data_IF_364742001374
#
_entry.id   IF_364742001374
#
_cell.length_a   1.000
_cell.length_b   1.000
_cell.length_c   1.000
_cell.angle_alpha   90.00
_cell.angle_beta   90.00
_cell.angle_gamma   90.00
#
_symmetry.space_group_name_H-M   'P 1'
#
loop_
_entity.id
_entity.type
_entity.pdbx_description
1 polymer ?
#
# COMPACT_ATOMS: atom_id res chain seq x y z
N UNK A 1 1.23 18.19 8.63
CA UNK A 1 0.37 17.83 7.03
C UNK A 1 -0.53 16.25 6.75
N UNK A 2 -1.70 17.28 6.72
CA UNK A 2 -3.37 16.79 6.79
C UNK A 2 -3.07 16.19 5.09
N UNK A 3 -4.08 15.08 4.62
CA UNK A 3 -3.68 14.58 3.70
C UNK A 3 -5.15 15.19 2.47
N UNK A 4 -4.64 15.02 1.85
CA UNK A 4 -6.21 16.16 0.55
C UNK A 4 -7.71 15.33 0.86
N UNK A 5 -8.29 16.07 0.83
CA UNK A 5 -10.04 16.22 1.09
C UNK A 5 -10.65 15.49 -0.34
N UNK A 6 -9.72 15.33 -1.09
CA UNK A 6 -10.49 15.08 -2.43
C UNK A 6 -11.18 13.43 -2.57
N UNK A 7 -10.57 12.91 -1.73
CA UNK A 7 -11.34 11.38 -1.87
C UNK A 7 -13.07 11.08 -1.29
N UNK A 8 -13.63 11.92 -0.48
CA UNK A 8 -15.09 11.91 -0.35
C UNK A 8 -15.98 11.46 -1.12
N UNK A 9 -15.89 11.57 -2.48
CA UNK A 9 -16.67 11.98 -3.62
C UNK A 9 -17.49 10.59 -4.32
N UNK A 10 -16.72 9.80 -4.19
CA UNK A 10 -16.67 9.15 -4.94
C UNK A 10 -17.49 7.25 -4.22
N UNK A 11 -18.32 7.74 -3.02
CA UNK A 11 -17.85 6.67 -2.19
C UNK A 11 -19.63 6.50 -1.88
N UNK A 12 -20.87 6.59 -2.97
CA UNK A 12 -21.99 6.42 -2.35
C UNK A 12 -22.41 5.33 -3.65
N UNK A 13 -22.91 3.86 -3.46
CA UNK A 13 -23.15 3.23 -3.80
C UNK A 13 -22.20 2.25 -4.30
N UNK A 14 -21.89 0.96 -3.75
CA UNK A 14 -21.77 -0.52 -3.60
C UNK A 14 -22.46 -1.97 -3.06
N UNK A 15 -23.36 -2.49 -3.73
CA UNK A 15 -23.98 -3.41 -3.55
C UNK A 15 -23.08 -4.62 -3.17
N UNK A 16 -22.76 -5.51 -2.00
CA UNK A 16 -21.87 -6.84 -2.08
C UNK A 16 -21.83 -8.27 -2.82
N UNK A 17 -22.63 -7.90 -3.69
CA UNK A 17 -23.22 -9.15 -4.39
C UNK A 17 -22.59 -8.94 -6.02
N UNK A 18 -21.14 -9.23 -6.68
CA UNK A 18 -21.26 -9.55 -7.82
C UNK A 18 -19.90 -9.53 -8.56
N UNK A 19 -19.53 -10.61 -9.03
CA UNK A 19 -18.52 -11.05 -9.97
C UNK A 19 -17.11 -9.93 -10.26
N UNK A 20 -16.07 -10.02 -9.46
CA UNK A 20 -14.61 -9.15 -9.58
C UNK A 20 -14.25 -8.92 -11.25
N UNK A 21 -14.56 -9.78 -12.11
CA UNK A 21 -13.95 -9.98 -12.87
C UNK A 21 -14.96 -8.59 -14.09
N UNK A 22 -15.44 -9.24 -13.85
CA UNK A 22 -16.76 -7.98 -14.78
C UNK A 22 -16.73 -6.81 -14.50
N UNK A 23 -16.43 -6.28 -13.08
CA UNK A 23 -16.06 -4.64 -12.54
C UNK A 23 -14.78 -4.20 -13.42
N UNK A 24 -13.49 -5.11 -13.12
CA UNK A 24 -12.25 -4.59 -14.28
C UNK A 24 -12.35 -4.07 -15.62
N UNK A 25 -13.37 -4.92 -16.12
CA UNK A 25 -13.75 -4.07 -17.55
C UNK A 25 -14.64 -3.37 -17.71
N UNK A 26 -15.77 -2.82 -16.92
CA UNK A 26 -16.63 -2.25 -16.82
C UNK A 26 -15.89 -0.41 -15.44
N UNK A 27 -15.11 -0.59 -15.37
CA UNK A 27 -14.25 0.21 -15.15
C UNK A 27 -13.42 1.22 -15.73
N UNK A 28 -13.18 0.43 -16.76
CA UNK A 28 -12.31 0.99 -18.18
C UNK A 28 -13.51 1.63 -19.54
N UNK A 29 -14.38 2.83 -18.62
CA UNK A 29 -15.00 3.91 -19.51
C UNK A 29 -14.30 5.26 -19.06
N UNK A 30 -13.79 5.49 -20.19
CA UNK A 30 -12.93 6.68 -20.84
C UNK A 30 -12.61 7.94 -19.81
N UNK A 31 -13.63 8.56 -18.74
CA UNK A 31 -13.67 9.43 -17.85
C UNK A 31 -12.70 8.43 -16.42
N UNK A 32 -12.58 7.50 -15.81
CA UNK A 32 -12.60 6.84 -14.88
C UNK A 32 -10.75 6.73 -14.90
N UNK A 33 -10.54 6.19 -16.22
CA UNK A 33 -9.04 6.72 -16.54
C UNK A 33 -8.19 7.65 -16.55
N UNK A 34 -8.76 8.88 -16.52
CA UNK A 34 -8.36 9.57 -16.69
C UNK A 34 -8.52 10.43 -15.03
N UNK A 35 -9.39 10.26 -14.68
CA UNK A 35 -8.68 10.02 -12.89
C UNK A 35 -8.01 9.45 -12.24
N UNK A 36 -7.92 8.30 -12.63
CA UNK A 36 -7.06 7.17 -11.93
C UNK A 36 -6.00 7.56 -12.93
N UNK A 37 -5.79 8.01 -13.98
CA UNK A 37 -4.25 8.52 -14.25
C UNK A 37 -3.69 9.53 -13.60
N UNK A 38 -4.36 10.60 -13.14
CA UNK A 38 -3.99 11.86 -12.61
C UNK A 38 -3.93 11.55 -10.78
N UNK A 39 -4.58 11.07 -10.15
CA UNK A 39 -4.18 10.46 -9.12
C UNK A 39 -2.54 9.39 -8.98
N UNK A 40 -2.35 9.02 -9.67
CA UNK A 40 -1.61 8.38 -10.30
C UNK A 40 0.01 9.11 -10.03
N UNK A 41 0.06 10.17 -10.77
CA UNK A 41 0.60 10.94 -11.10
C UNK A 41 0.95 11.73 -10.12
N UNK A 42 -0.25 12.31 -9.12
CA UNK A 42 0.15 13.24 -7.48
C UNK A 42 1.15 12.66 -6.89
N UNK A 43 0.63 11.23 -6.61
CA UNK A 43 0.90 10.15 -6.02
C UNK A 43 2.74 10.10 -6.15
N UNK A 44 2.76 9.78 -7.45
CA UNK A 44 4.29 9.36 -8.05
C UNK A 44 5.04 11.01 -7.93
N UNK A 45 4.45 11.95 -7.61
CA UNK A 45 5.42 13.03 -7.47
C UNK A 45 5.85 13.38 -6.07
N UNK A 46 5.17 12.63 -5.18
CA UNK A 46 5.43 12.56 -3.84
C UNK A 46 7.35 12.04 -3.77
N UNK A 47 8.02 12.00 -3.21
CA UNK A 47 9.10 11.59 -2.27
C UNK A 47 8.96 9.98 -1.97
N UNK A 48 9.86 9.02 -1.92
CA UNK A 48 9.16 8.39 -1.43
C UNK A 48 10.30 8.12 -0.23
N UNK A 49 10.02 7.51 0.95
CA UNK A 49 11.03 7.41 2.53
C UNK A 49 12.02 6.36 2.62
N UNK A 50 12.98 6.64 2.00
CA UNK A 50 14.17 5.29 2.42
C UNK A 50 14.29 4.86 3.90
N UNK A 51 14.21 3.59 4.44
CA UNK A 51 14.72 3.44 5.77
C UNK A 51 15.75 2.71 5.83
N UNK A 52 16.39 3.03 6.78
CA UNK A 52 17.59 2.55 7.48
C UNK A 52 17.76 0.85 7.85
N UNK A 53 18.37 0.27 7.83
CA UNK A 53 18.22 -0.81 9.01
C UNK A 53 18.07 -0.47 10.50
N UNK A 54 19.06 0.43 10.97
CA UNK A 54 18.87 0.46 12.37
C UNK A 54 17.71 1.18 12.59
N UNK A 55 16.86 2.25 11.72
CA UNK A 55 15.39 3.05 12.06
C UNK A 55 14.78 1.71 12.04
N UNK A 56 14.38 0.87 11.53
CA UNK A 56 13.58 -0.30 11.48
C UNK A 56 13.53 -0.68 12.70
N UNK A 57 14.81 -1.62 13.00
CA UNK A 57 15.15 -2.26 13.99
C UNK A 57 14.91 -0.93 15.33
N UNK A 58 14.82 0.17 15.48
CA UNK A 58 14.83 0.96 16.66
C UNK A 58 13.13 1.05 17.04
N UNK A 59 12.92 1.24 15.36
CA UNK A 59 11.18 1.45 15.41
C UNK A 59 10.43 0.05 15.70
N UNK A 60 10.81 -1.14 15.56
CA UNK A 60 10.33 -2.58 15.70
C UNK A 60 10.39 -2.48 17.38
N UNK A 61 11.70 -1.92 18.34
CA UNK A 61 11.36 -2.29 19.47
C UNK A 61 10.92 -0.92 20.74
N UNK A 62 10.56 -0.27 19.46
CA UNK A 62 9.47 1.02 20.02
C UNK A 62 10.39 2.25 20.70
N UNK A 63 11.20 2.29 19.89
CA UNK A 63 12.02 3.13 20.99
C UNK A 63 11.75 4.37 20.05
N UNK A 64 11.01 4.62 19.40
CA UNK A 64 10.28 6.14 18.84
C UNK A 64 8.63 6.75 19.25
N UNK A 65 8.48 5.80 20.34
CA UNK A 65 7.07 5.69 21.04
C UNK A 65 7.20 6.50 22.00
N UNK A 66 6.39 7.84 21.98
CA UNK A 66 6.38 8.88 22.77
C UNK A 66 5.61 8.98 23.94
N UNK A 67 6.46 8.09 24.98
CA UNK A 67 5.63 7.62 26.55
C UNK A 67 4.95 8.68 26.80
N UNK A 68 3.26 8.65 27.29
CA UNK A 68 2.63 9.31 27.63
C UNK A 68 2.95 9.93 29.05
N UNK A 69 2.74 11.29 29.91
CA UNK A 69 2.73 11.11 31.40
C UNK A 69 1.83 9.96 32.26
N UNK A 70 0.76 9.71 31.65
CA UNK A 70 0.29 8.45 31.90
C UNK A 70 1.07 6.92 32.14
N UNK A 71 1.71 6.87 31.08
CA UNK A 71 2.63 5.44 30.98
C UNK A 71 3.55 6.33 31.42
N UNK A 72 4.11 6.92 32.05
CA UNK A 72 5.19 7.43 33.07
C UNK A 72 5.35 6.90 33.99
N UNK A 73 3.69 7.21 34.61
CA UNK A 73 3.00 7.10 36.06
C UNK A 73 2.72 5.67 35.98
N UNK A 74 2.35 4.38 35.28
CA UNK A 74 2.43 3.24 35.38
C UNK A 74 3.31 2.70 35.72
N UNK A 75 4.29 3.12 34.96
CA UNK A 75 5.74 2.47 34.89
C UNK A 75 6.52 2.94 36.35
N UNK A 76 6.28 3.79 37.16
CA UNK A 76 6.44 3.92 38.41
C UNK A 76 5.72 3.66 39.80
N UNK A 77 4.75 3.13 39.36
CA UNK A 77 3.86 2.56 40.46
C UNK A 77 3.68 0.93 40.35
N UNK A 78 4.37 0.64 39.31
CA UNK A 78 4.21 -1.00 39.58
C UNK A 78 5.70 -1.98 39.55
N UNK A 79 6.57 -1.36 41.04
CA UNK A 79 7.78 -2.04 41.46
C UNK A 79 7.49 -3.65 41.82
N UNK A 80 5.83 -3.62 41.90
CA UNK A 80 5.64 -5.37 41.72
C UNK A 80 4.92 -6.22 40.75
N UNK A 81 5.09 -6.41 39.61
CA UNK A 81 4.23 -7.34 38.86
C UNK A 81 4.57 -7.37 37.50
N UNK A 82 6.17 -8.03 37.43
CA UNK A 82 6.28 -7.18 35.68
C UNK A 82 5.73 -8.53 34.65
N UNK A 83 4.74 -8.31 34.38
CA UNK A 83 3.66 -9.03 33.60
C UNK A 83 3.27 -8.00 32.20
N UNK A 84 2.75 -6.99 32.26
CA UNK A 84 2.12 -6.02 31.37
C UNK A 84 2.49 -5.44 30.50
N UNK A 85 3.77 -5.21 30.86
CA UNK A 85 4.67 -4.03 29.32
C UNK A 85 4.95 -4.57 27.97
N UNK A 86 4.38 -5.61 27.99
CA UNK A 86 5.05 -6.30 26.45
C UNK A 86 3.80 -6.09 25.25
N UNK A 87 2.56 -6.22 25.54
CA UNK A 87 1.36 -6.64 24.77
C UNK A 87 0.86 -4.54 24.29
N UNK A 88 0.61 -3.91 25.27
CA UNK A 88 0.63 -2.56 24.90
C UNK A 88 1.80 -1.74 23.95
N UNK A 89 2.88 -2.09 24.55
CA UNK A 89 4.29 -1.39 23.61
C UNK A 89 3.88 -2.04 22.52
N UNK A 90 3.83 -3.33 22.00
CA UNK A 90 3.97 -3.69 20.81
C UNK A 90 2.65 -3.26 19.68
N UNK A 91 1.54 -3.21 20.46
CA UNK A 91 -0.03 -2.35 19.95
C UNK A 91 0.62 -1.06 19.35
N UNK A 92 1.02 -0.39 19.82
CA UNK A 92 1.71 1.05 19.76
C UNK A 92 2.78 0.97 18.26
N UNK A 93 3.17 0.04 18.65
CA UNK A 93 4.30 -0.15 17.49
C UNK A 93 3.76 -0.23 16.04
N UNK A 94 2.81 -1.83 15.99
CA UNK A 94 1.68 -2.31 14.91
C UNK A 94 1.23 -0.62 14.69
N UNK A 95 0.76 0.35 15.30
CA UNK A 95 -0.27 1.22 14.70
C UNK A 95 0.86 2.12 14.44
N UNK A 96 1.72 2.58 14.66
CA UNK A 96 2.67 3.20 14.37
C UNK A 96 3.37 2.80 12.82
N UNK A 97 3.58 1.79 12.37
CA UNK A 97 3.98 1.16 11.63
C UNK A 97 3.33 1.03 9.98
N UNK A 98 1.99 0.65 11.05
CA UNK A 98 0.78 0.55 10.01
C UNK A 98 0.68 2.23 9.26
N UNK A 99 0.17 2.97 9.99
CA UNK A 99 0.39 4.63 10.14
C UNK A 99 1.39 5.32 8.65
N UNK A 100 2.76 4.91 9.23
CA UNK A 100 3.59 4.97 7.65
C UNK A 100 3.61 4.17 6.27
N UNK A 101 3.20 2.95 6.55
CA UNK A 101 2.46 2.43 5.56
C UNK A 101 1.91 2.28 4.89
N UNK A 102 0.45 2.57 4.98
CA UNK A 102 -0.36 3.35 4.62
C UNK A 102 -0.13 4.56 4.28
N UNK A 103 0.90 5.77 4.08
CA UNK A 103 0.95 6.44 3.54
C UNK A 103 1.80 5.97 2.53
N UNK A 104 3.35 5.61 2.65
CA UNK A 104 4.53 5.26 2.04
C UNK A 104 3.67 4.17 0.87
N UNK A 105 3.25 3.19 1.20
CA UNK A 105 2.78 2.20 0.07
C UNK A 105 2.13 2.43 -1.17
N UNK A 106 1.05 3.61 -0.97
CA UNK A 106 0.34 4.08 -2.27
C UNK A 106 1.45 4.85 -2.95
N UNK A 107 2.59 5.80 -2.35
CA UNK A 107 2.98 6.49 -3.19
C UNK A 107 4.09 5.41 -3.77
N UNK A 108 4.71 4.41 -3.13
CA UNK A 108 5.79 3.59 -3.78
C UNK A 108 5.14 2.65 -4.78
N UNK A 109 3.59 2.42 -4.83
CA UNK A 109 2.63 1.48 -5.99
C UNK A 109 2.94 2.94 -7.32
N UNK A 110 2.56 3.84 -7.19
CA UNK A 110 2.07 4.89 -8.05
C UNK A 110 3.40 5.05 -9.08
N UNK A 111 4.78 5.46 -8.16
CA UNK A 111 6.10 5.30 -8.63
C UNK A 111 5.91 4.14 -9.60
N UNK A 112 5.96 2.66 -8.67
CA UNK A 112 6.03 1.29 -9.74
C UNK A 112 5.05 1.83 -11.05
N UNK A 113 3.83 2.03 -11.16
CA UNK A 113 2.99 2.32 -12.46
C UNK A 113 3.61 2.88 -12.89
N UNK A 114 3.91 4.11 -12.59
CA UNK A 114 4.91 5.07 -13.69
C UNK A 114 5.92 4.09 -14.40
N UNK A 115 7.00 3.62 -13.59
CA UNK A 115 8.19 3.29 -14.18
C UNK A 115 7.29 2.23 -15.24
N UNK A 116 6.13 1.51 -15.00
CA UNK A 116 5.94 0.65 -15.86
C UNK A 116 5.80 1.03 -17.34
N UNK A 117 4.79 2.63 -17.16
CA UNK A 117 3.95 3.25 -17.78
C UNK A 117 5.59 3.81 -19.40
N UNK A 118 6.61 3.73 -18.23
CA UNK A 118 7.32 4.74 -18.79
C UNK A 118 8.89 3.68 -19.70
N UNK A 119 8.77 2.21 -19.47
CA UNK A 119 9.86 0.84 -19.78
C UNK A 119 9.31 1.08 -21.82
N UNK A 120 10.33 1.43 -22.31
CA UNK A 120 10.20 1.88 -23.99
C UNK A 120 10.13 0.28 -24.61
N UNK A 121 9.48 0.06 -25.73
CA UNK A 121 8.44 -0.69 -26.27
C UNK A 121 8.25 -2.46 -25.32
N UNK A 122 8.63 -2.28 -24.26
CA UNK A 122 8.30 -3.62 -23.79
C UNK A 122 7.06 -3.00 -22.81
N UNK A 123 6.34 -1.95 -22.63
CA UNK A 123 5.21 -1.78 -21.58
C UNK A 123 4.06 -2.40 -22.49
N UNK A 124 3.86 -2.51 -23.83
CA UNK A 124 2.63 -2.86 -24.75
C UNK A 124 2.96 -4.59 -24.42
N UNK A 125 3.89 -5.42 -23.97
CA UNK A 125 3.68 -6.65 -23.81
C UNK A 125 2.69 -7.36 -22.84
N UNK A 126 1.90 -8.25 -22.92
CA UNK A 126 0.41 -8.59 -22.17
C UNK A 126 1.44 -8.53 -20.70
N UNK A 127 2.28 -9.36 -20.77
CA UNK A 127 2.99 -9.84 -18.96
C UNK A 127 2.99 -9.03 -18.32
N UNK A 128 3.13 -7.50 -19.07
CA UNK A 128 4.00 -6.12 -18.16
C UNK A 128 2.70 -5.38 -18.41
N UNK A 129 1.46 -5.70 -18.80
CA UNK A 129 0.20 -5.03 -18.94
C UNK A 129 -0.33 -5.78 -17.52
N UNK A 130 -0.19 -7.12 -17.26
CA UNK A 130 -1.06 -7.55 -16.38
C UNK A 130 -0.48 -6.96 -14.99
N UNK A 131 0.92 -7.29 -14.70
CA UNK A 131 1.95 -6.59 -13.83
C UNK A 131 1.17 -5.13 -13.58
N UNK A 132 1.83 -4.50 -14.35
CA UNK A 132 0.60 -3.22 -14.24
C UNK A 132 -0.70 -3.08 -13.48
N UNK A 133 -1.71 -3.79 -14.26
CA UNK A 133 -3.42 -3.93 -13.35
C UNK A 133 -3.11 -4.37 -12.31
N UNK A 134 -1.77 -5.04 -11.75
CA UNK A 134 -2.10 -5.44 -10.53
C UNK A 134 -1.34 -4.61 -9.41
N UNK A 135 -0.64 -3.95 -9.87
CA UNK A 135 -0.07 -1.98 -9.19
C UNK A 135 -1.19 -1.44 -9.02
N UNK A 136 -1.92 -1.17 -10.39
CA UNK A 136 -2.70 -0.38 -10.04
C UNK A 136 -3.97 -0.61 -9.34
N UNK A 137 -4.16 -2.04 -9.42
CA UNK A 137 -5.63 -2.48 -7.97
C UNK A 137 -4.87 -2.21 -6.98
N UNK A 138 -3.70 -2.72 -6.79
CA UNK A 138 -3.39 -2.40 -5.24
C UNK A 138 -2.89 -1.53 -4.77
N UNK A 139 -3.09 -0.10 -5.91
CA UNK A 139 -2.66 0.95 -5.39
C UNK A 139 -4.27 1.64 -5.44
N UNK A 140 -5.23 1.15 -5.72
CA UNK A 140 -6.59 1.34 -5.27
C UNK A 140 -7.20 0.75 -4.08
N UNK A 141 -6.76 -0.66 -3.70
CA UNK A 141 -6.97 -1.31 -2.45
C UNK A 141 -6.37 -0.28 -1.41
N UNK A 142 -5.54 0.14 -1.12
CA UNK A 142 -4.88 1.21 -0.71
C UNK A 142 -5.42 2.10 0.22
N UNK A 143 -5.60 3.04 -0.90
CA UNK A 143 -7.14 4.25 -1.06
C UNK A 143 -7.96 4.23 -0.55
N UNK A 144 -8.62 2.97 -0.54
CA UNK A 144 -10.04 3.16 -0.20
C UNK A 144 -9.91 2.77 1.55
N UNK A 145 -8.78 2.40 2.01
CA UNK A 145 -8.52 2.54 3.47
C UNK A 145 -7.86 4.26 3.87
N UNK A 146 -9.23 4.95 3.24
CA UNK A 146 -8.72 6.38 3.99
C UNK A 146 -8.19 6.60 5.46
N UNK A 147 -9.19 5.83 6.22
CA UNK A 147 -9.05 6.20 7.93
C UNK A 147 -7.68 5.85 8.23
N UNK A 148 -7.26 7.06 9.08
CA UNK A 148 -5.58 7.16 9.76
C UNK A 148 -5.81 5.80 10.92
N UNK A 149 -4.55 5.19 10.66
CA UNK A 149 -5.01 4.15 12.02
C UNK A 149 -4.39 4.43 13.01
N UNK A 150 -5.85 4.37 14.06
CA UNK A 150 -5.41 4.58 15.24
C UNK A 150 -5.57 3.63 16.36
N UNK A 151 -6.65 2.79 15.85
CA UNK A 151 -6.73 1.68 16.97
C UNK A 151 -6.34 -0.21 16.16
N UNK A 152 -6.66 -0.73 17.18
CA UNK A 152 -5.58 -1.99 17.10
C UNK A 152 -6.64 -2.62 16.06
N UNK A 153 -7.92 -2.57 15.33
CA UNK A 153 -8.91 -2.97 14.79
C UNK A 153 -8.64 -2.35 13.56
N UNK A 154 -8.02 -0.82 13.36
CA UNK A 154 -7.93 -0.29 12.29
C UNK A 154 -6.51 -0.80 11.60
N UNK A 155 -5.89 -1.61 12.39
CA UNK A 155 -4.59 -1.74 12.30
C UNK A 155 -4.39 -3.20 11.49
N UNK A 156 -5.38 -3.74 12.08
CA UNK A 156 -5.50 -5.39 11.86
C UNK A 156 -6.47 -5.18 10.42
N UNK A 157 -7.51 -4.60 10.09
CA UNK A 157 -7.87 -3.81 8.73
C UNK A 157 -7.05 -3.80 7.68
N UNK A 158 -5.63 -2.67 7.51
CA UNK A 158 -4.80 -2.64 6.87
C UNK A 158 -4.00 -3.78 7.24
N UNK A 159 -3.83 -4.61 8.00
CA UNK A 159 -2.41 -5.65 7.93
C UNK A 159 -3.51 -6.93 6.68
N UNK A 160 -4.67 -7.29 7.41
CA UNK A 160 -5.15 -7.51 6.04
C UNK A 160 -5.37 -7.57 4.44
N UNK A 161 -5.43 -6.21 4.38
CA UNK A 161 -5.54 -5.52 3.31
C UNK A 161 -4.03 -5.46 2.61
N UNK A 162 -2.90 -5.51 3.40
CA UNK A 162 -1.36 -5.81 2.90
C UNK A 162 -1.41 -7.22 2.84
N UNK A 163 -1.83 -8.17 3.53
CA UNK A 163 -1.77 -9.57 3.50
C UNK A 163 -2.44 -10.06 1.65
N UNK A 164 -3.71 -9.17 1.48
CA UNK A 164 -4.03 -9.62 0.01
C UNK A 164 -3.51 -8.86 -1.32
N UNK A 165 -2.54 -7.93 -0.68
CA UNK A 165 -1.76 -7.45 -1.66
C UNK A 165 -0.41 -8.43 -2.12
N UNK A 166 -0.12 -8.75 -0.98
CA UNK A 166 1.14 -9.57 -0.72
C UNK A 166 1.07 -10.80 -1.66
N UNK A 167 -0.43 -11.36 -1.34
CA UNK A 167 -0.46 -12.84 -2.10
C UNK A 167 -0.84 -12.27 -3.74
N UNK A 168 -1.51 -11.57 -3.95
CA UNK A 168 -2.04 -10.86 -5.14
C UNK A 168 -0.35 -10.33 -6.06
N UNK A 169 0.70 -9.80 -5.29
CA UNK A 169 1.95 -9.74 -6.37
C UNK A 169 2.98 -10.80 -6.11
N UNK A 170 2.58 -12.07 -5.45
CA UNK A 170 3.34 -13.12 -5.44
C UNK A 170 4.15 -13.94 -7.00
N UNK A 171 3.62 -13.78 -8.37
CA UNK A 171 3.21 -13.73 -9.62
C UNK A 171 4.25 -12.92 -10.32
N UNK A 172 4.53 -11.65 -9.41
CA UNK A 172 4.96 -10.71 -10.35
C UNK A 172 6.42 -11.02 -10.97
N UNK A 173 7.10 -11.64 -10.42
CA UNK A 173 8.62 -11.71 -11.01
C UNK A 173 8.59 -12.70 -12.36
N UNK A 174 7.52 -13.94 -12.07
CA UNK A 174 7.76 -14.67 -13.29
C UNK A 174 6.68 -14.47 -14.18
N UNK A 175 5.86 -13.25 -13.80
CA UNK A 175 4.87 -12.77 -15.14
C UNK A 175 5.88 -11.66 -15.66
N UNK A 176 6.67 -10.81 -14.74
CA UNK A 176 7.80 -9.79 -15.54
C UNK A 176 8.34 -10.77 -16.56
N UNK A 177 9.23 -11.67 -15.96
CA UNK A 177 10.39 -12.68 -17.09
C UNK A 177 9.32 -13.23 -18.34
N UNK A 178 8.11 -13.36 -18.18
CA UNK A 178 7.81 -13.85 -19.30
C UNK A 178 7.39 -12.49 -20.18
N UNK A 179 6.82 -11.78 -19.62
CA UNK A 179 7.24 -10.14 -20.38
C UNK A 179 8.46 -9.94 -21.46
N UNK A 180 8.99 -9.98 -20.58
CA UNK A 180 10.92 -9.78 -21.21
C UNK A 180 11.42 -10.79 -22.78
N UNK A 181 10.49 -12.29 -22.50
CA UNK A 181 10.54 -12.81 -22.99
C UNK A 181 9.54 -12.77 -24.56
N UNK A 182 8.31 -12.31 -24.39
CA UNK A 182 7.61 -11.62 -25.03
C UNK A 182 7.88 -10.69 -25.99
N UNK A 183 8.46 -9.57 -25.07
CA UNK A 183 9.19 -8.59 -25.90
C UNK A 183 10.57 -9.04 -27.08
N UNK A 184 11.48 -9.98 -26.14
CA UNK A 184 12.03 -10.56 -27.22
C UNK A 184 11.90 -11.03 -28.66
N UNK A 185 10.68 -11.79 -28.47
CA UNK A 185 10.32 -12.36 -29.39
C UNK A 185 9.89 -11.85 -30.39
N UNK A 186 9.06 -10.63 -29.99
CA UNK A 186 8.41 -9.25 -31.00
C UNK A 186 9.68 -8.63 -31.58
N UNK A 187 10.78 -8.52 -31.16
CA UNK A 187 11.73 -7.61 -31.52
C UNK A 187 12.56 -8.64 -32.43
N UNK A 188 12.62 -10.35 -32.61
CA UNK A 188 13.16 -11.00 -33.40
C UNK A 188 12.13 -11.19 -34.74
N UNK A 189 10.88 -11.07 -34.70
CA UNK A 189 9.95 -11.34 -35.30
C UNK A 189 9.41 -10.22 -36.69
N UNK A 190 9.68 -9.26 -35.80
CA UNK A 190 9.45 -7.93 -36.59
C UNK A 190 10.96 -7.17 -37.53
#
# INVERSE_FOLDING_TARGET
YTPPRHYSILHKNANPNNNISSKIQAFTTCVGDIAAKKLVQEYASYPQTSVNLQTLLRTGRGEFLHKTYKDIQKAQNNNNNGGESGTVATERVLIQVAGFLRRELPIRFAHRIKDLDNVPLMKDMPSVQQVKSLYLQSFWDLLKIDKEVKTVEDEAIFAKAVEEIYERHSSVLVTMARGAFEFRKAVREG
#
